data_IF_697808040813
#
_entry.id   IF_697808040813
#
_cell.length_a   1.000
_cell.length_b   1.000
_cell.length_c   1.000
_cell.angle_alpha   90.00
_cell.angle_beta   90.00
_cell.angle_gamma   90.00
#
_symmetry.space_group_name_H-M   'P 1'
#
loop_
_entity.id
_entity.type
_entity.pdbx_description
1 polymer ?
#
# COMPACT_ATOMS: atom_id res chain seq x y z
N UNK A 1 26.48 38.23 7.05
CA UNK A 1 24.64 38.30 6.36
C UNK A 1 23.69 37.89 7.53
N UNK A 2 23.04 38.66 7.70
CA UNK A 2 22.05 38.62 9.02
C UNK A 2 20.56 37.88 9.00
N UNK A 3 20.00 37.03 9.84
CA UNK A 3 18.86 36.61 10.02
C UNK A 3 17.92 36.72 10.90
N UNK A 4 16.71 37.22 10.32
CA UNK A 4 15.60 37.94 10.76
C UNK A 4 15.00 36.58 11.54
N UNK A 5 14.80 36.56 13.10
CA UNK A 5 14.25 35.59 13.57
C UNK A 5 12.50 36.12 14.24
N UNK A 6 11.52 35.28 13.05
CA UNK A 6 10.38 35.56 14.04
C UNK A 6 9.76 34.47 14.58
N UNK A 7 10.15 34.54 15.92
CA UNK A 7 10.10 34.27 16.91
C UNK A 7 8.73 33.39 17.35
N UNK A 8 7.74 34.05 16.94
CA UNK A 8 5.96 33.90 16.98
C UNK A 8 5.60 32.84 16.20
N UNK A 9 6.52 32.34 15.19
CA UNK A 9 6.20 31.59 14.15
C UNK A 9 6.78 30.11 14.41
N UNK A 10 8.65 30.17 15.67
CA UNK A 10 9.01 28.75 15.66
C UNK A 10 7.64 27.71 16.69
N UNK A 11 8.04 26.62 16.30
CA UNK A 11 7.02 25.48 16.64
C UNK A 11 8.06 24.71 17.15
N UNK A 12 9.83 25.15 17.67
CA UNK A 12 10.26 23.92 18.21
C UNK A 12 10.75 22.94 17.56
N UNK A 13 10.84 22.70 16.55
CA UNK A 13 11.43 21.72 15.46
C UNK A 13 12.82 20.97 15.40
N UNK A 14 13.78 21.77 16.27
CA UNK A 14 15.30 22.59 16.15
C UNK A 14 16.28 22.00 14.62
N UNK A 15 15.32 21.66 13.87
CA UNK A 15 15.95 21.56 12.29
C UNK A 15 17.36 22.47 11.73
N UNK A 16 16.82 23.98 12.53
CA UNK A 16 17.94 25.11 11.85
C UNK A 16 19.10 24.96 12.71
N UNK A 17 19.32 24.53 14.27
CA UNK A 17 20.36 24.09 14.71
C UNK A 17 20.96 22.51 14.72
N UNK A 18 19.91 21.72 13.78
CA UNK A 18 20.52 20.38 13.48
C UNK A 18 21.88 20.59 12.60
N UNK A 19 21.09 21.73 11.65
CA UNK A 19 22.00 22.09 10.65
C UNK A 19 23.86 22.84 10.72
N UNK A 20 22.85 24.15 11.31
CA UNK A 20 24.17 24.98 11.77
C UNK A 20 24.02 24.95 13.51
N UNK A 21 24.81 24.15 14.10
CA UNK A 21 24.45 24.36 15.84
C UNK A 21 25.38 25.56 16.34
N UNK A 22 26.82 25.79 15.50
CA UNK A 22 27.25 27.22 16.12
C UNK A 22 26.43 27.87 15.59
N UNK A 23 25.64 28.43 14.64
CA UNK A 23 24.48 29.25 14.13
C UNK A 23 23.38 29.91 15.06
N UNK A 24 22.65 28.57 14.97
CA UNK A 24 21.35 28.59 15.94
C UNK A 24 21.25 28.47 17.37
N UNK A 25 20.94 29.00 17.94
CA UNK A 25 20.94 28.66 19.54
C UNK A 25 19.28 28.04 20.44
N UNK A 26 19.24 27.58 20.27
CA UNK A 26 18.03 27.19 21.02
C UNK A 26 18.02 27.27 22.89
N UNK A 27 16.49 27.10 23.34
CA UNK A 27 16.73 27.11 24.61
C UNK A 27 16.14 25.44 25.17
N UNK A 28 15.96 24.99 25.89
CA UNK A 28 15.57 24.19 26.45
C UNK A 28 14.64 22.97 25.67
N UNK A 29 13.41 23.73 25.65
CA UNK A 29 12.18 23.24 24.72
C UNK A 29 12.46 23.09 23.47
N UNK A 30 13.32 23.54 22.82
CA UNK A 30 14.33 23.72 21.09
C UNK A 30 13.66 24.93 20.41
N UNK A 31 13.29 25.55 21.43
CA UNK A 31 12.69 27.10 20.28
C UNK A 31 14.04 27.84 20.00
N UNK A 32 14.13 28.38 19.10
CA UNK A 32 15.20 29.92 18.74
C UNK A 32 15.29 30.64 19.68
N UNK A 33 16.19 31.11 20.64
CA UNK A 33 16.05 32.15 21.30
C UNK A 33 16.23 33.41 20.32
N UNK A 34 15.36 34.25 21.09
CA UNK A 34 15.10 35.65 20.51
C UNK A 34 16.14 36.58 20.41
N UNK A 35 15.97 37.40 19.28
CA UNK A 35 16.95 38.38 18.62
C UNK A 35 17.19 37.20 16.89
N UNK A 36 18.02 38.83 16.41
CA UNK A 36 18.35 38.59 14.63
C UNK A 36 20.16 38.06 14.90
N UNK A 37 20.33 37.34 14.24
CA UNK A 37 21.66 36.59 14.29
C UNK A 37 22.81 37.36 13.29
N UNK A 38 23.52 37.91 13.68
CA UNK A 38 24.51 37.92 12.55
C UNK A 38 25.57 36.77 12.16
N UNK A 39 25.45 36.58 11.47
CA UNK A 39 26.07 35.29 10.90
C UNK A 39 27.44 35.33 10.67
N UNK A 40 29.16 34.60 11.24
CA UNK A 40 30.28 34.80 11.58
C UNK A 40 31.11 34.30 10.18
N UNK A 41 31.94 35.06 9.51
CA UNK A 41 32.47 34.61 8.09
C UNK A 41 32.93 33.07 8.26
N UNK A 42 32.58 32.79 7.15
CA UNK A 42 32.57 31.17 6.50
C UNK A 42 31.34 30.26 7.27
N UNK A 43 30.02 30.71 7.88
CA UNK A 43 29.30 29.98 8.19
C UNK A 43 28.10 30.46 7.52
N UNK A 44 28.22 31.28 6.72
CA UNK A 44 26.90 31.71 6.09
C UNK A 44 26.28 30.59 4.94
N UNK A 45 27.03 29.58 4.51
CA UNK A 45 26.18 28.63 3.62
C UNK A 45 25.55 27.39 4.83
N UNK A 46 26.22 26.82 5.89
CA UNK A 46 25.45 26.38 6.75
C UNK A 46 24.24 27.21 7.16
N UNK A 47 24.71 28.59 7.67
CA UNK A 47 22.83 29.46 8.61
C UNK A 47 22.07 29.42 7.28
N UNK A 48 22.87 29.74 5.77
CA UNK A 48 21.42 29.57 4.67
C UNK A 48 21.02 27.91 4.35
N UNK A 49 20.95 27.01 5.01
CA UNK A 49 20.67 25.71 5.13
C UNK A 49 20.02 25.77 6.45
N UNK A 50 20.08 26.27 7.15
CA UNK A 50 19.44 26.13 7.87
C UNK A 50 17.59 27.28 8.68
N UNK A 51 18.34 28.34 7.63
CA UNK A 51 16.93 29.04 7.61
C UNK A 51 16.28 28.45 6.51
N UNK A 52 16.68 27.41 5.32
CA UNK A 52 15.91 26.21 4.32
C UNK A 52 15.27 25.30 5.43
N UNK A 53 15.56 25.01 6.34
CA UNK A 53 15.70 23.90 6.90
C UNK A 53 14.41 24.00 7.87
N UNK A 54 13.62 25.34 8.38
CA UNK A 54 12.11 25.65 9.01
C UNK A 54 11.31 25.13 8.63
N UNK A 55 10.04 24.53 8.68
CA UNK A 55 8.82 24.36 8.14
C UNK A 55 7.85 25.43 8.30
N UNK A 56 8.26 25.86 9.61
CA UNK A 56 7.90 27.13 9.79
C UNK A 56 8.02 28.92 9.14
N UNK A 57 8.83 28.64 8.23
CA UNK A 57 9.70 30.10 7.75
C UNK A 57 9.57 31.40 8.87
N UNK A 58 10.07 30.38 10.26
CA UNK A 58 10.20 31.46 11.53
C UNK A 58 12.26 32.16 11.24
N UNK A 59 12.34 32.01 9.96
CA UNK A 59 13.75 32.39 10.14
C UNK A 59 14.01 33.07 8.40
N UNK A 60 14.47 34.03 8.18
CA UNK A 60 14.43 35.29 7.19
C UNK A 60 15.65 35.41 6.82
N UNK A 61 16.79 35.68 5.99
CA UNK A 61 17.93 35.90 5.52
C UNK A 61 17.30 37.54 4.79
N UNK A 62 18.17 38.86 5.83
CA UNK A 62 18.11 40.03 5.55
C UNK A 62 19.32 40.26 4.48
N UNK A 63 18.65 40.49 3.36
CA UNK A 63 19.38 40.51 2.35
C UNK A 63 19.37 42.19 1.78
N UNK A 64 20.56 42.83 1.85
CA UNK A 64 19.95 44.51 1.03
C UNK A 64 19.48 44.52 -0.38
N UNK A 65 18.34 45.40 -0.61
CA UNK A 65 17.75 45.57 -1.75
C UNK A 65 18.96 44.90 -3.32
N UNK A 66 19.99 45.03 -2.93
CA UNK A 66 21.16 45.03 -4.33
C UNK A 66 21.33 43.79 -4.09
N UNK A 67 21.73 43.20 -3.34
CA UNK A 67 21.91 41.46 -3.12
C UNK A 67 20.68 40.67 -4.08
N UNK A 68 19.12 41.76 -3.99
CA UNK A 68 18.33 40.44 -4.52
C UNK A 68 18.44 40.18 -6.19
N UNK A 69 19.59 41.31 -6.76
CA UNK A 69 19.88 40.88 -7.98
C UNK A 69 20.68 39.43 -8.37
N UNK A 70 19.63 38.22 -8.27
CA UNK A 70 20.29 36.85 -9.08
C UNK A 70 21.00 37.77 -10.70
N UNK A 71 22.11 38.00 -10.87
CA UNK A 71 23.20 37.76 -12.24
C UNK A 71 22.50 36.99 -12.89
N UNK A 72 21.61 37.40 -14.17
CA UNK A 72 21.50 36.81 -15.15
C UNK A 72 22.92 36.37 -15.63
N UNK A 73 23.86 35.95 -14.95
CA UNK A 73 25.09 35.37 -15.63
C UNK A 73 24.32 34.13 -16.17
N UNK A 74 23.97 34.17 -17.38
CA UNK A 74 22.98 33.21 -18.45
C UNK A 74 22.99 32.10 -17.90
N UNK A 75 22.38 30.99 -16.87
CA UNK A 75 22.65 29.78 -17.07
C UNK A 75 23.00 29.03 -18.21
N UNK A 76 23.48 29.17 -19.43
CA UNK A 76 23.37 28.18 -20.16
C UNK A 76 23.29 26.94 -19.52
N UNK A 77 21.69 26.05 -20.00
CA UNK A 77 21.12 24.60 -20.07
C UNK A 77 22.48 24.30 -19.87
N UNK A 78 23.09 23.56 -18.80
CA UNK A 78 24.24 22.31 -19.23
C UNK A 78 23.18 20.83 -19.96
N UNK A 79 23.45 21.20 -21.54
CA UNK A 79 22.96 20.47 -22.37
C UNK A 79 23.67 19.39 -22.32
N UNK A 80 25.03 19.29 -21.64
CA UNK A 80 25.93 18.25 -21.65
C UNK A 80 25.71 17.41 -19.40
N UNK A 81 24.81 16.38 -19.68
CA UNK A 81 24.52 15.85 -18.66
C UNK A 81 26.28 15.32 -18.54
N UNK A 82 26.40 15.66 -17.38
CA UNK A 82 28.07 15.42 -16.96
C UNK A 82 28.84 13.75 -17.08
N UNK A 83 29.75 13.78 -17.81
CA UNK A 83 30.55 12.35 -17.93
C UNK A 83 30.01 11.13 -16.87
N UNK A 84 30.53 12.09 -15.76
CA UNK A 84 30.14 11.62 -14.35
C UNK A 84 28.64 10.62 -13.99
N UNK A 85 27.78 11.58 -14.42
CA UNK A 85 26.55 11.05 -14.35
C UNK A 85 25.91 10.00 -15.74
N UNK A 86 26.22 10.28 -16.53
CA UNK A 86 26.31 9.23 -17.48
C UNK A 86 26.80 7.83 -16.81
N UNK A 87 27.80 7.80 -16.47
CA UNK A 87 28.45 6.74 -15.89
C UNK A 87 27.62 6.46 -14.33
N UNK A 88 26.54 7.06 -14.12
CA UNK A 88 25.92 6.01 -13.22
C UNK A 88 25.65 5.05 -13.32
N UNK A 89 26.51 3.90 -13.50
CA UNK A 89 26.19 2.58 -13.87
C UNK A 89 25.63 2.38 -12.65
N UNK A 90 23.99 2.46 -12.54
CA UNK A 90 23.19 2.06 -11.44
C UNK A 90 23.72 0.38 -11.15
N UNK A 91 24.87 0.19 -10.81
CA UNK A 91 25.42 -1.35 -9.95
C UNK A 91 24.20 -1.83 -9.25
N UNK A 92 23.13 -2.56 -10.10
CA UNK A 92 22.21 -3.43 -9.47
C UNK A 92 22.97 -3.90 -8.32
N UNK A 93 23.43 -3.54 -7.13
CA UNK A 93 23.39 -4.37 -6.63
C UNK A 93 22.59 -5.61 -5.97
N UNK A 94 23.08 -6.58 -6.09
CA UNK A 94 22.16 -8.14 -5.94
C UNK A 94 21.55 -7.71 -4.91
N UNK A 95 21.82 -6.89 -3.49
CA UNK A 95 21.16 -6.56 -2.52
C UNK A 95 19.91 -5.51 -2.70
N UNK A 96 19.83 -4.44 -3.76
CA UNK A 96 18.71 -4.12 -3.96
C UNK A 96 18.24 -4.81 -4.99
N UNK A 97 18.09 -5.73 -5.66
CA UNK A 97 17.68 -6.16 -6.88
C UNK A 97 16.76 -7.35 -5.93
N UNK A 98 17.67 -7.38 -4.66
CA UNK A 98 16.85 -8.54 -4.14
C UNK A 98 15.59 -7.83 -2.90
N UNK A 99 15.71 -6.38 -2.70
CA UNK A 99 14.97 -5.80 -2.15
C UNK A 99 14.28 -5.58 -2.81
N UNK A 100 13.92 -5.43 -3.68
CA UNK A 100 12.66 -4.88 -4.84
C UNK A 100 12.26 -6.01 -4.74
N UNK A 101 12.64 -7.43 -5.26
CA UNK A 101 11.79 -8.55 -6.03
C UNK A 101 11.11 -9.10 -4.10
N UNK A 102 11.63 -8.84 -3.03
CA UNK A 102 10.95 -8.98 -1.98
C UNK A 102 10.29 -7.72 -1.71
N UNK A 103 10.32 -6.78 -1.88
CA UNK A 103 8.59 -5.53 -2.25
C UNK A 103 7.57 -5.97 -2.82
N UNK A 104 8.02 -6.27 -4.23
CA UNK A 104 7.24 -7.30 -5.03
C UNK A 104 6.68 -8.43 -4.52
N UNK A 105 6.81 -8.89 -3.97
CA UNK A 105 6.40 -10.74 -3.44
C UNK A 105 5.36 -10.01 -2.66
N UNK A 106 5.45 -9.03 -1.46
CA UNK A 106 4.97 -8.61 -0.27
C UNK A 106 3.49 -8.56 -0.84
N UNK A 107 3.72 -7.49 -1.98
CA UNK A 107 3.05 -6.87 -2.92
C UNK A 107 1.82 -7.82 -3.27
N UNK A 108 2.21 -8.60 -4.21
CA UNK A 108 1.57 -9.95 -4.45
C UNK A 108 1.40 -10.67 -3.74
N UNK A 109 1.33 -10.97 -1.91
CA UNK A 109 0.77 -11.24 -0.83
C UNK A 109 -0.41 -11.03 -1.15
N UNK A 110 -0.32 -9.40 -0.32
CA UNK A 110 -1.03 -8.71 0.18
C UNK A 110 -2.49 -8.35 -0.91
N UNK A 111 -2.36 -8.49 -2.37
CA UNK A 111 -3.03 -8.40 -3.83
C UNK A 111 -3.92 -9.52 -3.54
N UNK A 112 -3.05 -10.72 -2.95
CA UNK A 112 -4.07 -12.14 -3.19
C UNK A 112 -5.02 -12.20 -1.65
N UNK A 113 -4.66 -11.18 -0.59
CA UNK A 113 -5.44 -11.31 0.16
C UNK A 113 -6.67 -10.60 -0.19
N UNK A 114 -6.64 -9.67 -0.83
CA UNK A 114 -7.63 -8.86 -1.28
C UNK A 114 -7.94 -9.68 -2.33
N UNK A 115 -8.03 -9.98 -3.15
CA UNK A 115 -8.45 -11.09 -4.11
C UNK A 115 -9.34 -12.04 -3.37
N UNK A 116 -8.97 -12.48 -2.36
CA UNK A 116 -9.71 -13.47 -1.31
C UNK A 116 -10.78 -12.94 -1.20
N UNK A 117 -10.83 -12.14 -0.34
CA UNK A 117 -11.98 -10.92 0.38
C UNK A 117 -12.68 -10.71 -0.63
N UNK A 118 -12.34 -9.82 -2.25
CA UNK A 118 -13.46 -9.55 -3.21
C UNK A 118 -13.92 -10.35 -3.51
N UNK A 119 -13.37 -12.02 -3.95
CA UNK A 119 -13.99 -12.98 -4.32
C UNK A 119 -15.27 -13.59 -4.15
N UNK A 120 -14.77 -13.68 -2.03
CA UNK A 120 -15.87 -13.76 -1.39
C UNK A 120 -16.82 -12.97 -1.36
N UNK A 121 -16.91 -11.79 -0.99
CA UNK A 121 -18.10 -10.55 -0.76
C UNK A 121 -18.79 -10.36 -2.01
N UNK A 122 -18.35 -10.59 -3.36
CA UNK A 122 -19.01 -10.31 -4.37
C UNK A 122 -18.98 -11.46 -5.32
N UNK A 123 -18.87 -13.01 -4.11
CA UNK A 123 -19.52 -13.79 -4.97
C UNK A 123 -19.04 -14.27 -6.23
N UNK A 124 -17.79 -13.81 -6.76
CA UNK A 124 -17.39 -14.02 -7.91
C UNK A 124 -16.27 -15.46 -7.76
N UNK A 125 -16.31 -16.37 -8.09
CA UNK A 125 -16.03 -17.52 -8.21
C UNK A 125 -14.23 -17.76 -8.58
N UNK A 126 -14.12 -17.11 -9.71
CA UNK A 126 -13.04 -17.09 -10.72
C UNK A 126 -12.14 -16.02 -9.90
N UNK A 127 -12.36 -14.86 -8.98
CA UNK A 127 -11.42 -14.05 -8.30
C UNK A 127 -11.06 -14.87 -6.96
N UNK A 128 -11.99 -15.66 -6.57
CA UNK A 128 -11.89 -16.37 -5.35
C UNK A 128 -10.72 -17.36 -5.51
N UNK A 129 -11.34 -18.38 -6.38
CA UNK A 129 -10.02 -19.30 -6.60
C UNK A 129 -9.04 -18.75 -7.26
N UNK A 130 -8.56 -17.83 -7.76
CA UNK A 130 -7.43 -17.03 -7.92
C UNK A 130 -6.42 -16.83 -6.66
N UNK A 131 -7.49 -16.91 -5.18
CA UNK A 131 -6.20 -16.50 -4.38
C UNK A 131 -5.71 -17.92 -3.92
N UNK A 132 -5.80 -19.20 -4.74
CA UNK A 132 -5.90 -20.22 -3.65
C UNK A 132 -5.22 -21.14 -5.07
N UNK A 133 -3.97 -21.84 -4.37
CA UNK A 133 -3.43 -23.01 -5.62
C UNK A 133 -4.63 -23.98 -4.88
N UNK A 134 -4.18 -24.75 -6.42
CA UNK A 134 -5.58 -25.99 -6.84
C UNK A 134 -5.35 -27.02 -5.64
N UNK A 135 -4.29 -27.34 -5.40
CA UNK A 135 -3.57 -28.35 -4.00
C UNK A 135 -4.14 -27.55 -2.83
N UNK A 136 -4.43 -26.42 -2.49
CA UNK A 136 -4.73 -26.34 -0.96
C UNK A 136 -5.25 -26.76 -0.30
N UNK A 137 -4.54 -25.85 0.89
CA UNK A 137 -5.96 -26.49 1.99
C UNK A 137 -6.41 -25.45 2.68
N UNK A 138 -7.48 -25.87 3.24
CA UNK A 138 -8.10 -24.63 4.51
C UNK A 138 -9.04 -25.44 5.71
N UNK A 139 -8.51 -24.85 6.82
CA UNK A 139 -8.72 -24.82 8.09
C UNK A 139 -10.11 -23.46 8.29
N UNK A 140 -11.49 -23.93 8.51
CA UNK A 140 -12.11 -22.92 8.52
C UNK A 140 -13.09 -23.30 9.73
N UNK A 141 -12.55 -23.14 11.13
CA UNK A 141 -13.60 -24.12 11.87
C UNK A 141 -14.00 -25.19 11.52
N UNK A 142 -15.41 -25.25 11.52
CA UNK A 142 -15.82 -26.83 11.57
C UNK A 142 -14.88 -27.20 10.56
N UNK A 143 -15.67 -26.37 8.92
CA UNK A 143 -14.72 -27.07 8.21
C UNK A 143 -12.84 -27.51 8.02
N UNK A 144 -12.70 -28.21 7.48
CA UNK A 144 -11.29 -28.82 7.29
C UNK A 144 -10.71 -29.33 6.35
N UNK A 145 -10.17 -29.30 4.93
CA UNK A 145 -10.29 -30.12 4.01
C UNK A 145 -9.49 -29.36 2.61
N UNK A 146 -9.70 -29.64 1.67
CA UNK A 146 -9.12 -29.05 0.56
C UNK A 146 -9.63 -27.27 0.17
N UNK A 147 -9.10 -26.62 -0.41
CA UNK A 147 -9.96 -25.29 -0.72
C UNK A 147 -10.27 -25.20 -1.63
N UNK A 148 -10.64 -26.23 -2.26
CA UNK A 148 -11.76 -26.38 -3.89
C UNK A 148 -12.79 -26.77 -2.70
N UNK A 149 -13.04 -27.77 -1.91
CA UNK A 149 -14.20 -28.45 -0.85
C UNK A 149 -14.75 -27.09 -0.30
N UNK A 150 -14.08 -25.67 0.23
CA UNK A 150 -14.16 -24.96 1.26
C UNK A 150 -14.88 -23.62 0.11
N UNK A 151 -14.37 -24.10 -1.31
CA UNK A 151 -14.70 -23.05 -2.25
C UNK A 151 -16.56 -23.12 -2.63
N UNK A 152 -16.32 -24.87 -2.68
CA UNK A 152 -17.71 -24.77 -3.20
C UNK A 152 -18.71 -25.28 -2.36
N UNK A 153 -18.68 -24.81 -0.85
CA UNK A 153 -19.24 -24.80 0.31
C UNK A 153 -19.41 -22.99 0.75
N UNK A 154 -18.90 -22.66 -0.09
CA UNK A 154 -18.84 -20.60 0.08
C UNK A 154 -19.90 -20.39 -1.34
N UNK A 155 -19.76 -21.20 -2.61
CA UNK A 155 -20.28 -20.63 -3.71
C UNK A 155 -21.84 -21.08 -3.04
N UNK A 156 -22.61 -22.16 -2.34
CA UNK A 156 -23.94 -22.87 -2.18
C UNK A 156 -24.47 -21.64 -1.11
N UNK A 157 -23.54 -21.00 -0.50
CA UNK A 157 -24.11 -20.25 0.54
C UNK A 157 -24.24 -18.90 0.13
N UNK A 158 -23.64 -18.84 -1.20
CA UNK A 158 -23.50 -17.25 -2.16
C UNK A 158 -24.92 -17.35 -2.65
N UNK A 159 -25.58 -18.75 -2.92
CA UNK A 159 -27.24 -19.00 -3.62
C UNK A 159 -28.03 -18.65 -2.87
N UNK A 160 -27.49 -17.97 -1.61
CA UNK A 160 -29.00 -17.33 -0.47
C UNK A 160 -28.72 -16.31 -0.57
N UNK A 161 -28.43 -15.35 -1.45
CA UNK A 161 -28.52 -14.07 -1.52
C UNK A 161 -27.44 -13.63 0.27
N UNK A 162 -26.37 -13.59 0.90
CA UNK A 162 -25.79 -13.20 1.86
C UNK A 162 -24.78 -12.25 1.41
N UNK A 163 -24.68 -11.07 2.06
CA UNK A 163 -23.93 -10.15 2.18
C UNK A 163 -22.80 -10.01 2.97
N UNK A 164 -21.83 -10.19 2.75
CA UNK A 164 -20.49 -10.76 3.07
C UNK A 164 -19.54 -9.28 3.09
N UNK A 165 -18.56 -8.75 3.86
CA UNK A 165 -17.65 -8.01 4.04
C UNK A 165 -16.67 -8.48 4.71
N UNK A 166 -15.41 -8.29 3.93
CA UNK A 166 -14.52 -8.80 4.85
C UNK A 166 -13.65 -7.36 4.52
N UNK A 167 -13.11 -7.13 5.70
CA UNK A 167 -11.70 -6.11 6.12
C UNK A 167 -10.42 -6.74 6.44
N UNK A 168 -9.31 -6.95 5.87
CA UNK A 168 -8.29 -7.68 6.15
C UNK A 168 -6.98 -6.61 6.99
N UNK A 169 -6.72 -6.43 7.74
CA UNK A 169 -5.40 -5.71 8.01
C UNK A 169 -4.04 -5.97 8.91
N UNK A 170 -3.92 -5.26 9.39
CA UNK A 170 -2.14 -5.97 10.35
C UNK A 170 -1.52 -7.03 9.39
N UNK A 171 -1.57 -6.81 7.83
CA UNK A 171 -0.63 -8.12 7.68
C UNK A 171 1.13 -8.39 7.92
N UNK A 172 1.46 -9.41 8.35
CA UNK A 172 2.63 -9.42 8.92
C UNK A 172 3.04 -10.51 7.55
N UNK A 173 4.41 -10.50 7.47
CA UNK A 173 4.86 -11.52 6.15
C UNK A 173 6.73 -11.92 5.99
N UNK A 174 6.19 -12.74 6.56
CA UNK A 174 7.96 -13.32 6.80
C UNK A 174 8.27 -14.59 6.15
N UNK A 175 9.28 -14.13 5.07
CA UNK A 175 9.65 -15.33 4.21
C UNK A 175 10.58 -16.59 4.81
N UNK A 176 9.93 -17.67 4.76
CA UNK A 176 10.79 -18.86 5.01
C UNK A 176 12.02 -18.65 4.12
N UNK A 177 11.67 -18.75 2.72
CA UNK A 177 12.29 -18.66 1.30
C UNK A 177 12.00 -18.04 0.37
N UNK A 178 12.59 -17.94 -0.96
CA UNK A 178 12.39 -17.03 -1.98
C UNK A 178 11.15 -17.43 -2.43
N UNK A 179 10.71 -19.11 -2.33
CA UNK A 179 8.92 -19.63 -2.62
C UNK A 179 8.07 -20.06 -1.69
N UNK A 180 8.45 -19.12 -0.59
CA UNK A 180 7.19 -19.59 0.92
C UNK A 180 7.24 -18.89 2.03
N UNK A 181 6.29 -18.30 2.37
CA UNK A 181 5.79 -16.84 3.43
C UNK A 181 5.08 -17.34 3.91
N UNK A 182 5.58 -17.69 5.54
CA UNK A 182 4.04 -17.64 6.53
C UNK A 182 3.46 -15.66 6.67
N UNK A 183 2.32 -15.73 6.40
CA UNK A 183 1.39 -14.93 6.77
C UNK A 183 0.38 -14.62 7.66
N UNK A 184 0.39 -13.83 8.76
CA UNK A 184 -0.62 -13.24 9.64
C UNK A 184 -1.43 -12.18 9.11
N UNK A 185 -2.73 -12.29 9.15
CA UNK A 185 -3.44 -11.10 9.03
C UNK A 185 -4.64 -11.10 9.47
N UNK A 186 -5.29 -9.93 9.85
CA UNK A 186 -6.68 -9.65 11.32
C UNK A 186 -7.22 -9.33 10.08
N UNK A 187 -8.93 -9.86 10.69
CA UNK A 187 -9.93 -10.09 9.31
C UNK A 187 -10.78 -9.06 10.76
N UNK A 188 -11.82 -8.31 10.07
CA UNK A 188 -12.90 -8.41 10.57
C UNK A 188 -14.10 -8.56 9.34
N UNK A 189 -15.10 -9.10 9.87
CA UNK A 189 -16.19 -9.88 9.03
C UNK A 189 -17.53 -9.02 9.25
N UNK A 190 -18.47 -9.17 8.58
CA UNK A 190 -19.97 -8.68 8.42
C UNK A 190 -20.29 -9.93 7.92
N UNK A 191 -20.54 -11.19 8.19
CA UNK A 191 -21.46 -12.42 7.28
C UNK A 191 -22.84 -12.54 7.24
N UNK A 192 -23.36 -12.33 6.63
CA UNK A 192 -25.17 -12.47 6.67
C UNK A 192 -25.62 -14.05 6.03
N UNK A 193 -26.46 -15.00 6.62
CA UNK A 193 -26.61 -16.05 5.90
C UNK A 193 -27.96 -16.59 6.82
N UNK A 194 -28.45 -17.68 5.91
CA UNK A 194 -29.85 -18.21 6.74
C UNK A 194 -28.87 -19.22 8.12
N UNK A 195 -29.52 -19.26 8.89
CA UNK A 195 -29.67 -20.67 10.02
C UNK A 195 -30.27 -22.32 9.59
N UNK A 196 -29.85 -22.65 10.39
CA UNK A 196 -30.60 -24.07 10.03
C UNK A 196 -32.09 -24.17 9.61
N UNK A 197 -33.21 -22.75 10.23
CA UNK A 197 -34.14 -22.70 10.55
C UNK A 197 -34.78 -22.03 9.31
N UNK A 198 -34.17 -21.51 8.23
CA UNK A 198 -34.10 -20.71 7.32
C UNK A 198 -33.89 -19.67 7.66
N UNK A 199 -33.64 -18.53 9.04
CA UNK A 199 -33.95 -17.24 9.12
C UNK A 199 -32.34 -16.84 8.77
N UNK A 200 -32.91 -15.30 8.59
CA UNK A 200 -31.20 -14.66 8.11
C UNK A 200 -30.94 -14.38 9.75
N UNK A 201 -29.88 -14.35 10.11
CA UNK A 201 -28.62 -13.80 10.67
C UNK A 201 -27.50 -13.14 10.09
N UNK A 202 -26.61 -12.63 10.88
CA UNK A 202 -25.48 -11.93 10.59
C UNK A 202 -24.55 -11.83 11.86
N UNK A 203 -23.71 -12.40 11.06
CA UNK A 203 -22.36 -12.29 12.41
C UNK A 203 -21.37 -11.30 12.29
N UNK A 204 -21.08 -10.51 13.35
CA UNK A 204 -19.86 -10.07 13.52
C UNK A 204 -18.94 -10.57 14.12
N UNK A 205 -17.54 -10.78 12.67
CA UNK A 205 -16.69 -11.76 13.24
C UNK A 205 -15.25 -10.88 13.44
N UNK A 206 -13.85 -11.15 14.38
CA UNK A 206 -12.60 -10.63 14.30
C UNK A 206 -11.98 -12.11 14.58
N UNK A 207 -10.99 -12.21 13.78
CA UNK A 207 -10.00 -13.14 14.12
C UNK A 207 -8.61 -13.19 12.89
N UNK A 208 -8.13 -14.05 12.95
CA UNK A 208 -6.92 -13.85 12.18
C UNK A 208 -6.91 -15.06 10.99
N UNK A 209 -6.53 -14.82 9.92
CA UNK A 209 -5.63 -15.62 8.80
C UNK A 209 -4.39 -15.60 8.76
N UNK A 210 -4.24 -16.99 9.16
CA UNK A 210 -3.15 -17.81 9.58
C UNK A 210 -2.17 -18.63 8.23
N UNK A 211 -1.90 -18.19 7.64
CA UNK A 211 -1.94 -18.43 5.94
C UNK A 211 -0.18 -19.01 5.70
N UNK A 212 -0.28 -20.48 4.90
CA UNK A 212 0.84 -20.48 4.09
C UNK A 212 0.97 -20.45 2.65
N UNK A 213 2.06 -19.51 2.24
CA UNK A 213 1.71 -18.67 0.98
C UNK A 213 3.01 -19.48 0.14
N UNK A 214 2.82 -19.49 -1.35
CA UNK A 214 3.74 -20.33 -1.77
C UNK A 214 3.74 -19.70 -3.45
N UNK A 215 5.02 -19.39 -3.29
CA UNK A 215 4.87 -19.19 -5.25
C UNK A 215 5.50 -20.17 -5.70
N UNK A 216 4.61 -20.16 -6.95
CA UNK A 216 4.83 -20.88 -8.08
C UNK A 216 5.05 -20.20 -9.63
N UNK A 217 5.61 -20.43 -9.96
CA UNK A 217 5.59 -19.87 -11.64
C UNK A 217 5.72 -17.77 -11.56
N UNK A 218 5.67 -17.72 -10.68
CA UNK A 218 6.27 -15.97 -10.16
C UNK A 218 5.09 -15.84 -9.48
N UNK A 219 4.10 -16.02 -9.60
CA UNK A 219 2.74 -15.90 -8.46
C UNK A 219 2.69 -16.49 -7.81
N UNK A 220 1.77 -15.40 -6.01
CA UNK A 220 1.85 -15.92 -4.91
C UNK A 220 0.58 -16.45 -4.76
N UNK A 221 0.01 -17.47 -4.00
CA UNK A 221 -1.10 -17.93 -3.63
C UNK A 221 -1.59 -18.71 -2.00
N UNK A 222 -2.27 -18.30 -2.14
CA UNK A 222 -2.23 -19.48 -0.64
C UNK A 222 -2.26 -20.82 -0.33
N UNK A 223 -1.38 -21.64 -0.24
CA UNK A 223 -1.07 -23.15 -0.02
C UNK A 223 -1.66 -23.58 1.22
N UNK A 224 -1.92 -22.97 2.36
CA UNK A 224 -2.14 -23.88 3.75
C UNK A 224 -2.91 -22.20 4.33
N UNK A 225 -4.21 -22.41 4.85
CA UNK A 225 -4.75 -21.41 5.77
C UNK A 225 -5.50 -21.96 7.40
N UNK A 226 -5.34 -21.33 8.11
CA UNK A 226 -5.75 -21.91 9.11
C UNK A 226 -6.73 -20.41 9.70
N UNK A 227 -8.07 -20.75 9.64
CA UNK A 227 -8.73 -19.27 10.48
C UNK A 227 -8.89 -19.40 11.79
N UNK A 228 -8.16 -18.70 12.55
CA UNK A 228 -8.36 -18.43 14.10
C UNK A 228 -9.22 -17.35 14.44
N UNK A 229 -10.22 -17.63 14.89
CA UNK A 229 -11.49 -16.77 15.29
C UNK A 229 -11.22 -16.26 16.88
N UNK A 230 -11.23 -14.76 17.01
CA UNK A 230 -10.74 -13.87 17.85
C UNK A 230 -11.73 -13.24 19.18
N UNK A 231 -13.22 -13.23 18.08
CA UNK A 231 -14.10 -12.69 18.64
C UNK A 231 -15.09 -13.46 17.38
N UNK A 232 -16.35 -13.40 18.93
CA UNK A 232 -17.72 -13.78 17.12
C UNK A 232 -18.76 -12.73 18.35
N UNK A 233 -19.60 -11.98 17.37
CA UNK A 233 -20.69 -11.52 17.96
C UNK A 233 -21.96 -12.01 16.85
N UNK A 234 -23.24 -12.35 17.68
CA UNK A 234 -24.53 -12.51 16.61
C UNK A 234 -25.08 -11.49 16.89
N UNK A 235 -25.91 -10.87 15.60
CA UNK A 235 -26.34 -9.67 15.60
C UNK A 235 -27.72 -10.23 15.00
N UNK A 236 -28.58 -9.14 15.14
CA UNK A 236 -30.11 -9.24 14.26
C UNK A 236 -30.03 -8.28 13.43
N UNK A 237 -30.04 -8.44 12.15
CA UNK A 237 -30.26 -8.18 10.89
C UNK A 237 -31.67 -6.96 10.97
N UNK A 238 -31.50 -5.67 10.39
CA UNK A 238 -32.59 -5.25 10.22
C UNK A 238 -33.50 -5.65 9.29
N UNK A 239 -34.89 -5.77 9.63
CA UNK A 239 -36.35 -6.18 8.85
C UNK A 239 -36.48 -5.17 7.91
N UNK A 240 -36.09 -3.72 7.56
CA UNK A 240 -36.09 -2.73 7.32
C UNK A 240 -35.59 -3.10 5.32
N UNK A 241 -36.32 -2.69 4.53
CA UNK A 241 -35.77 -3.24 3.14
C UNK A 241 -34.32 -2.27 2.63
N UNK A 242 -33.52 -3.13 2.09
CA UNK A 242 -32.52 -2.53 1.90
C UNK A 242 -32.86 -0.97 1.16
N UNK A 243 -33.80 -0.58 0.23
CA UNK A 243 -33.93 0.31 -0.42
C UNK A 243 -34.57 1.96 0.84
N UNK A 244 -35.05 1.43 1.62
CA UNK A 244 -35.54 2.54 2.99
C UNK A 244 -34.56 2.73 3.54
N UNK A 245 -33.83 1.22 4.33
CA UNK A 245 -32.47 0.80 4.66
C UNK A 245 -30.82 1.94 3.96
N UNK A 246 -30.84 2.26 2.83
CA UNK A 246 -30.20 3.02 2.18
C UNK A 246 -30.59 4.14 1.76
N UNK A 247 -32.00 4.26 1.20
CA UNK A 247 -32.29 5.77 0.82
C UNK A 247 -31.57 6.43 -0.17
N UNK A 248 -31.04 7.00 -0.09
CA UNK A 248 -30.05 8.36 -1.15
C UNK A 248 -28.71 7.88 -1.48
N UNK A 249 -28.66 6.88 -0.60
CA UNK A 249 -27.31 6.26 -0.63
C UNK A 249 -26.89 5.05 -1.71
N UNK A 250 -26.65 5.51 -3.06
CA UNK A 250 -26.32 4.79 -4.43
C UNK A 250 -25.20 4.70 -4.99
N UNK A 251 -24.88 3.98 -5.35
CA UNK A 251 -25.33 2.72 -5.39
C UNK A 251 -24.86 1.67 -4.25
N UNK A 252 -25.60 0.66 -4.13
CA UNK A 252 -25.04 -0.17 -3.10
C UNK A 252 -24.01 -1.27 -4.04
N UNK A 253 -23.50 -1.79 -3.43
CA UNK A 253 -22.39 -3.29 -3.15
C UNK A 253 -23.68 -4.55 -4.18
N UNK A 254 -23.22 -5.07 -4.74
CA UNK A 254 -23.79 -6.35 -5.38
C UNK A 254 -22.87 -7.30 -6.19
N UNK A 255 -23.15 -8.74 -5.91
CA UNK A 255 -22.54 -9.31 -6.44
C UNK A 255 -21.94 -9.07 -8.04
N UNK A 256 -20.87 -10.46 -8.16
CA UNK A 256 -20.40 -9.95 -9.40
C UNK A 256 -21.50 -10.79 -10.48
N UNK A 257 -21.65 -10.29 -11.77
CA UNK A 257 -20.47 -9.12 -12.36
C UNK A 257 -21.13 -7.61 -12.24
N UNK A 258 -22.49 -7.46 -11.19
CA UNK A 258 -22.97 -6.66 -11.23
C UNK A 258 -22.51 -5.54 -10.57
N UNK A 259 -21.76 -5.67 -9.40
CA UNK A 259 -21.16 -4.50 -8.68
C UNK A 259 -20.13 -3.45 -9.43
N UNK A 260 -19.93 -2.57 -9.36
CA UNK A 260 -19.69 -0.82 -9.89
C UNK A 260 -18.21 -1.51 -10.15
N UNK A 261 -17.19 -1.83 -9.71
CA UNK A 261 -15.73 -1.79 -9.31
C UNK A 261 -15.50 -2.77 -10.93
N UNK A 262 -16.71 -3.95 -11.46
CA UNK A 262 -16.49 -4.27 -12.75
C UNK A 262 -16.51 -3.50 -13.67
N UNK A 263 -17.65 -2.73 -13.99
CA UNK A 263 -17.99 -2.06 -15.09
C UNK A 263 -16.86 -0.96 -15.16
N UNK A 264 -15.98 -0.22 -13.92
CA UNK A 264 -15.00 0.27 -14.46
C UNK A 264 -13.62 -0.31 -14.50
N UNK A 265 -13.34 -1.49 -14.69
CA UNK A 265 -12.58 -2.82 -15.23
C UNK A 265 -12.36 -3.04 -16.82
N UNK A 266 -13.97 -2.71 -17.26
CA UNK A 266 -13.46 -2.66 -18.60
C UNK A 266 -13.34 -1.58 -19.44
N UNK A 267 -13.33 0.26 -18.75
CA UNK A 267 -12.27 1.00 -18.88
C UNK A 267 -10.47 0.96 -19.02
N UNK A 268 -10.37 -0.36 -18.33
CA UNK A 268 -8.63 -0.29 -18.35
C UNK A 268 -8.08 -0.91 -19.75
N UNK A 269 -7.39 0.19 -20.16
CA UNK A 269 -6.88 0.39 -21.42
C UNK A 269 -5.67 -0.80 -21.17
N UNK A 270 -5.44 -1.76 -22.34
CA UNK A 270 -4.51 -2.45 -22.30
C UNK A 270 -3.37 -2.51 -21.77
N UNK A 271 -2.46 -2.88 -20.42
CA UNK A 271 -1.11 -1.94 -20.52
C UNK A 271 -0.55 -2.83 -21.56
N UNK A 272 0.93 -2.60 -21.79
CA UNK A 272 1.52 -2.87 -22.78
C UNK A 272 2.11 -3.88 -22.79
N UNK A 273 1.83 -4.67 -21.74
CA UNK A 273 2.55 -6.38 -21.68
C UNK A 273 2.25 -7.38 -22.81
N UNK A 274 0.47 -6.53 -23.00
CA UNK A 274 0.27 -7.59 -24.34
C UNK A 274 0.91 -7.36 -25.56
N UNK A 275 1.90 -6.14 -25.57
CA UNK A 275 2.64 -6.21 -26.89
C UNK A 275 3.95 -7.21 -26.54
N UNK A 276 4.64 -8.09 -25.90
CA UNK A 276 5.58 -8.97 -25.54
C UNK A 276 4.99 -10.40 -26.46
N UNK A 277 3.69 -10.62 -26.06
CA UNK A 277 3.90 -12.14 -26.50
C UNK A 277 3.40 -12.07 -27.84
N UNK A 278 3.87 -11.23 -29.08
CA UNK A 278 3.40 -11.35 -30.69
C UNK A 278 4.77 -11.19 -31.60
N UNK A 279 6.08 -11.33 -30.34
CA UNK A 279 7.38 -11.91 -31.64
C UNK A 279 7.27 -13.46 -31.79
N UNK A 280 6.78 -13.96 -32.29
CA UNK A 280 6.62 -15.80 -32.76
C UNK A 280 7.98 -15.76 -33.24
N UNK A 281 8.46 -16.75 -32.60
CA UNK A 281 9.93 -17.74 -33.52
C UNK A 281 10.74 -17.28 -34.34
N UNK A 282 11.07 -16.72 -34.23
CA UNK A 282 12.50 -16.67 -35.41
C UNK A 282 13.23 -17.87 -36.01
N UNK A 283 12.51 -18.23 -36.81
CA UNK A 283 12.28 -19.63 -37.54
C UNK A 283 14.03 -19.33 -38.15
N UNK A 284 15.01 -19.57 -37.72
CA UNK A 284 16.38 -19.69 -38.06
C UNK A 284 16.51 -20.74 -38.74
N UNK A 285 16.25 -20.73 -40.28
CA UNK A 285 16.31 -21.64 -41.75
C UNK A 285 18.01 -22.20 -41.46
N UNK A 286 18.52 -23.13 -40.64
CA UNK A 286 19.45 -23.89 -41.72
C UNK A 286 19.15 -24.86 -42.60
N UNK A 287 19.77 -24.74 -43.80
CA UNK A 287 19.59 -25.41 -44.76
C UNK A 287 21.02 -24.96 -45.62
N UNK A 288 21.05 -26.64 -45.81
CA UNK A 288 22.59 -26.58 -47.23
C UNK A 288 22.56 -26.06 -48.35
#
# INVERSE_FOLDING_TARGET
MRIIVHQARCQGHAQCAARAPAVFKLDEAGYILPGDIEVADGEQVLASDGVRSCPELALEIDDPPAARIVSEATLKPKTEVPEHVRTAQFATDQTGQAKIVELLDREAIRDCLYRYCRGTDRADEAVLRSAYWPDAHDSHGAYRGSAEGFIRYALDVFKTGPRNIHQVTNILIEFINAAEATVESYFTALQRGPDKDGEVRQMFLCGRYCDLFQKREGEWRIAERTVVYDWLEEQIPSLVLEAERFGTRQPIGAPYPDDPVYALGKRRIASHDSAITTLGPHQYDYGL
#
